data_IF_327298997981
#
_entry.id   IF_327298997981
#
_cell.length_a   1.000
_cell.length_b   1.000
_cell.length_c   1.000
_cell.angle_alpha   90.00
_cell.angle_beta   90.00
_cell.angle_gamma   90.00
#
_symmetry.space_group_name_H-M   'P 1'
#
loop_
_entity.id
_entity.type
_entity.pdbx_description
1 polymer ?
#
# COMPACT_ATOMS: atom_id res chain seq x y z
N UNK A 1 -7.22 -24.26 27.52
CA UNK A 1 -7.57 -24.61 29.22
C UNK A 1 -9.25 -24.88 28.79
N UNK A 2 -9.50 -25.97 29.22
CA UNK A 2 -10.68 -26.53 29.14
C UNK A 2 -11.98 -25.60 29.57
N UNK A 3 -13.32 -25.59 29.32
CA UNK A 3 -14.55 -24.85 29.75
C UNK A 3 -14.78 -26.07 30.83
N UNK A 4 -15.63 -25.28 32.01
CA UNK A 4 -15.68 -25.58 33.46
C UNK A 4 -17.29 -25.21 33.37
N UNK A 5 -18.17 -27.14 33.30
CA UNK A 5 -19.70 -27.44 33.45
C UNK A 5 -20.61 -26.27 34.66
N UNK A 6 -21.77 -25.28 34.28
CA UNK A 6 -22.20 -24.83 35.26
C UNK A 6 -22.77 -25.96 36.43
N UNK A 7 -23.07 -25.44 37.69
CA UNK A 7 -23.06 -26.58 38.82
C UNK A 7 -23.99 -25.14 40.12
N UNK A 8 -24.34 -25.67 41.25
CA UNK A 8 -24.90 -24.96 41.75
C UNK A 8 -24.19 -23.58 42.97
N UNK A 9 -22.68 -23.63 42.38
CA UNK A 9 -21.85 -22.70 42.67
C UNK A 9 -21.22 -21.88 41.69
N UNK A 10 -21.41 -22.34 40.58
CA UNK A 10 -21.52 -21.52 39.33
C UNK A 10 -22.47 -21.42 38.49
N UNK A 11 -23.60 -20.54 38.79
CA UNK A 11 -24.90 -20.48 38.23
C UNK A 11 -24.82 -19.89 37.01
N UNK A 12 -25.69 -19.94 35.71
CA UNK A 12 -25.73 -18.93 35.09
C UNK A 12 -26.30 -17.82 34.81
N UNK A 13 -25.48 -16.45 34.54
CA UNK A 13 -25.57 -15.22 34.90
C UNK A 13 -27.49 -15.17 34.11
N UNK A 14 -28.25 -14.43 35.16
CA UNK A 14 -29.39 -14.21 34.17
C UNK A 14 -29.75 -12.82 33.33
N UNK A 15 -29.66 -12.41 32.53
CA UNK A 15 -29.83 -11.41 32.02
C UNK A 15 -31.04 -10.11 32.79
N UNK A 16 -30.60 -9.52 33.77
CA UNK A 16 -31.84 -8.01 34.33
C UNK A 16 -32.59 -7.78 33.23
N UNK A 17 -33.86 -7.93 33.47
CA UNK A 17 -35.01 -7.76 33.07
C UNK A 17 -35.47 -6.10 33.29
N UNK A 18 -36.05 -5.25 32.17
CA UNK A 18 -36.07 -4.25 32.27
C UNK A 18 -35.55 -2.85 32.37
N UNK A 19 -34.79 -2.61 31.42
CA UNK A 19 -34.88 -1.14 30.98
C UNK A 19 -35.70 -0.65 29.63
N UNK A 20 -36.59 0.50 29.70
CA UNK A 20 -37.28 0.50 28.45
C UNK A 20 -36.29 1.64 27.98
N UNK A 21 -37.39 1.20 26.54
CA UNK A 21 -35.83 2.03 25.61
C UNK A 21 -36.89 3.39 25.04
N UNK A 22 -36.75 4.52 25.27
CA UNK A 22 -37.10 5.82 25.47
C UNK A 22 -35.80 6.92 25.04
N UNK A 23 -35.97 7.26 23.94
CA UNK A 23 -35.09 8.77 23.62
C UNK A 23 -35.38 9.74 24.11
N UNK A 24 -34.31 10.50 24.72
CA UNK A 24 -34.00 11.97 24.58
C UNK A 24 -32.99 12.23 24.51
N UNK A 25 -32.37 13.12 23.34
CA UNK A 25 -31.67 14.69 24.20
C UNK A 25 -31.03 15.23 25.59
N UNK A 26 -29.28 15.02 24.32
CA UNK A 26 -28.40 15.47 25.23
C UNK A 26 -28.10 17.17 24.52
N UNK A 27 -28.43 18.25 25.49
CA UNK A 27 -28.44 19.47 24.98
C UNK A 27 -27.20 20.10 25.05
N UNK A 28 -27.13 20.82 24.07
CA UNK A 28 -25.64 21.93 23.93
C UNK A 28 -25.75 22.93 24.93
N UNK A 29 -24.52 23.16 25.93
CA UNK A 29 -23.98 24.53 25.75
C UNK A 29 -22.44 24.89 26.55
N UNK A 30 -21.26 25.34 25.89
CA UNK A 30 -20.61 25.89 25.92
C UNK A 30 -19.38 25.23 26.10
N UNK A 31 -18.34 25.78 25.36
CA UNK A 31 -17.29 26.95 25.17
C UNK A 31 -16.67 27.07 23.76
N UNK A 32 -16.18 27.79 23.21
CA UNK A 32 -15.72 28.13 22.21
C UNK A 32 -14.02 28.27 21.51
N UNK A 33 -13.83 26.90 20.99
CA UNK A 33 -13.25 27.44 19.70
C UNK A 33 -13.43 26.78 18.46
N UNK A 34 -12.91 28.23 18.06
CA UNK A 34 -13.32 27.70 16.11
C UNK A 34 -12.46 27.03 15.81
N UNK A 35 -12.84 25.60 15.30
CA UNK A 35 -12.17 24.76 14.46
C UNK A 35 -12.94 24.58 12.68
N UNK A 36 -12.13 25.29 11.62
CA UNK A 36 -12.69 24.63 10.29
C UNK A 36 -12.52 23.78 10.11
N UNK A 37 -13.45 22.57 10.55
CA UNK A 37 -13.61 21.24 9.79
C UNK A 37 -13.81 21.04 8.15
N UNK A 38 -12.78 20.79 7.39
CA UNK A 38 -13.04 20.36 6.25
C UNK A 38 -13.87 18.91 6.09
N UNK A 39 -14.72 19.49 5.44
CA UNK A 39 -16.41 18.89 5.42
C UNK A 39 -15.83 17.37 5.08
N UNK A 40 -16.11 16.01 6.02
CA UNK A 40 -16.54 14.71 5.65
C UNK A 40 -18.31 14.71 5.69
N UNK A 41 -18.66 13.91 4.57
CA UNK A 41 -20.20 13.81 4.39
C UNK A 41 -20.82 13.13 5.73
N UNK A 42 -21.37 13.50 6.87
CA UNK A 42 -22.03 13.12 8.15
C UNK A 42 -23.29 12.52 6.82
N UNK A 43 -23.41 11.48 7.26
CA UNK A 43 -25.01 10.73 6.92
C UNK A 43 -25.96 10.91 7.93
N UNK A 44 -26.15 12.10 8.72
CA UNK A 44 -26.86 12.43 9.75
C UNK A 44 -27.95 13.64 9.23
N UNK A 45 -27.54 14.13 8.16
CA UNK A 45 -28.43 15.21 7.98
C UNK A 45 -29.15 14.74 5.68
N UNK A 46 -29.09 13.71 5.59
CA UNK A 46 -29.29 13.25 4.76
C UNK A 46 -31.33 13.23 4.59
N UNK A 47 -31.49 14.51 3.21
CA UNK A 47 -33.32 14.03 3.40
C UNK A 47 -32.96 12.72 2.84
N UNK A 48 -34.70 12.58 3.63
CA UNK A 48 -35.37 11.22 2.96
C UNK A 48 -35.37 11.06 2.16
N UNK A 49 -35.43 9.75 1.24
CA UNK A 49 -35.64 10.08 -0.05
C UNK A 49 -37.30 10.22 -0.63
N UNK A 50 -36.96 11.40 -1.34
CA UNK A 50 -38.56 11.49 -2.14
C UNK A 50 -38.17 11.26 -3.55
N UNK A 51 -39.06 11.15 -4.56
CA UNK A 51 -39.28 10.10 -5.52
C UNK A 51 -39.59 11.48 -6.45
N UNK A 52 -38.54 11.02 -7.30
CA UNK A 52 -39.10 12.25 -8.36
C UNK A 52 -40.12 12.29 -9.21
N UNK A 53 -41.02 13.22 -9.39
CA UNK A 53 -42.85 13.41 -9.77
C UNK A 53 -42.39 13.82 -11.30
N UNK A 54 -41.03 13.79 -12.32
CA UNK A 54 -40.80 13.64 -13.60
C UNK A 54 -41.06 12.97 -14.32
N UNK A 55 -40.88 11.96 -13.41
CA UNK A 55 -40.78 10.70 -14.76
C UNK A 55 -41.50 9.20 -14.30
N UNK A 56 -42.50 9.09 -15.36
CA UNK A 56 -43.49 8.16 -15.52
C UNK A 56 -43.04 6.80 -15.13
N UNK A 57 -41.74 6.04 -15.25
CA UNK A 57 -41.26 4.98 -15.27
C UNK A 57 -39.96 5.05 -14.18
N UNK A 58 -39.86 3.50 -13.85
CA UNK A 58 -38.72 3.49 -13.03
C UNK A 58 -37.64 2.89 -13.49
N UNK A 59 -36.66 3.55 -13.13
CA UNK A 59 -35.45 3.34 -13.77
C UNK A 59 -34.96 1.57 -13.89
N UNK A 60 -34.87 0.93 -14.83
CA UNK A 60 -34.15 -0.37 -14.78
C UNK A 60 -32.85 -0.05 -14.88
N UNK A 61 -32.45 -1.17 -14.17
CA UNK A 61 -30.83 -1.17 -13.82
C UNK A 61 -30.15 -1.88 -14.77
N UNK A 62 -29.04 -1.57 -15.86
CA UNK A 62 -28.65 -2.02 -17.21
C UNK A 62 -27.72 -3.42 -16.43
N UNK A 63 -27.37 -4.18 -16.98
CA UNK A 63 -26.06 -5.02 -16.77
C UNK A 63 -24.52 -4.54 -16.34
N UNK A 64 -24.28 -3.46 -17.17
CA UNK A 64 -23.37 -2.33 -16.96
C UNK A 64 -23.49 -1.63 -15.55
N UNK A 65 -24.49 -0.86 -15.39
CA UNK A 65 -25.00 -0.42 -13.95
C UNK A 65 -24.77 -1.45 -12.54
N UNK A 66 -25.06 -2.59 -12.94
CA UNK A 66 -24.98 -3.80 -12.08
C UNK A 66 -23.86 -4.04 -11.67
N UNK A 67 -22.71 -4.17 -12.58
CA UNK A 67 -21.49 -4.77 -12.22
C UNK A 67 -20.77 -3.88 -12.16
N UNK A 68 -21.44 -2.23 -11.94
CA UNK A 68 -20.37 -1.33 -11.43
C UNK A 68 -21.07 -1.05 -9.84
N UNK A 69 -21.97 -1.00 -9.61
CA UNK A 69 -22.41 -1.59 -8.42
C UNK A 69 -22.35 -2.54 -7.11
N UNK A 70 -22.05 -3.41 -8.23
CA UNK A 70 -21.67 -4.85 -7.55
C UNK A 70 -20.05 -4.62 -7.00
N UNK A 71 -19.70 -3.91 -7.90
CA UNK A 71 -17.93 -3.73 -7.52
C UNK A 71 -17.56 -2.43 -6.49
N UNK A 72 -18.53 -1.45 -6.81
CA UNK A 72 -18.39 -0.51 -5.77
C UNK A 72 -18.78 -0.86 -4.72
N UNK A 73 -19.63 -1.83 -4.04
CA UNK A 73 -20.00 -2.74 -3.02
C UNK A 73 -18.88 -3.29 -2.42
N UNK A 74 -17.70 -3.75 -3.74
CA UNK A 74 -16.86 -4.82 -3.31
C UNK A 74 -17.42 -6.48 -3.01
N UNK A 75 -18.49 -6.61 -3.62
CA UNK A 75 -18.89 -8.10 -3.64
C UNK A 75 -18.13 -8.98 -3.83
N UNK A 76 -18.39 -10.75 -2.76
CA UNK A 76 -17.70 -11.91 -3.54
C UNK A 76 -18.72 -11.87 -4.84
N UNK A 77 -18.10 -13.38 -5.22
CA UNK A 77 -19.68 -13.82 -6.35
C UNK A 77 -20.79 -13.75 -5.88
N UNK A 78 -21.06 -14.72 -4.25
CA UNK A 78 -22.13 -14.97 -3.79
C UNK A 78 -22.90 -14.33 -3.80
N UNK A 79 -22.34 -12.66 -3.01
CA UNK A 79 -23.31 -12.06 -2.36
C UNK A 79 -23.63 -11.04 -3.66
N UNK A 80 -22.72 -10.75 -5.06
CA UNK A 80 -23.19 -10.47 -6.27
C UNK A 80 -24.54 -10.65 -6.44
N UNK A 81 -24.25 -12.35 -6.77
CA UNK A 81 -25.87 -12.58 -7.02
C UNK A 81 -26.52 -12.89 -6.55
N UNK A 82 -26.57 -12.59 -5.42
CA UNK A 82 -27.60 -12.87 -4.14
C UNK A 82 -28.38 -11.48 -4.72
N UNK A 83 -27.55 -10.51 -4.70
CA UNK A 83 -28.09 -8.87 -5.10
C UNK A 83 -29.10 -8.31 -6.45
N UNK A 84 -28.46 -9.68 -7.01
CA UNK A 84 -29.10 -9.09 -8.75
C UNK A 84 -30.48 -10.11 -8.75
N UNK A 85 -30.17 -11.34 -7.71
CA UNK A 85 -31.40 -12.28 -8.31
C UNK A 85 -32.71 -11.09 -6.67
N UNK A 86 -32.15 -10.83 -5.73
CA UNK A 86 -33.19 -9.80 -5.72
C UNK A 86 -33.95 -7.95 -6.43
N UNK A 87 -32.95 -7.86 -7.33
CA UNK A 87 -33.29 -6.92 -8.48
C UNK A 87 -34.11 -7.10 -9.37
N UNK A 88 -33.62 -8.75 -9.54
CA UNK A 88 -34.96 -9.07 -10.86
C UNK A 88 -35.99 -9.60 -10.38
N UNK A 89 -35.78 -9.95 -8.60
CA UNK A 89 -37.32 -10.31 -7.93
C UNK A 89 -38.16 -9.45 -8.25
N UNK A 90 -37.56 -8.30 -7.89
CA UNK A 90 -38.06 -6.42 -7.43
C UNK A 90 -38.64 -5.66 -8.98
N UNK A 91 -38.45 -6.87 -10.15
CA UNK A 91 -38.29 -6.21 -11.21
C UNK A 91 -37.98 -4.63 -11.73
N UNK A 92 -36.35 -4.61 -10.92
CA UNK A 92 -35.49 -3.51 -11.23
C UNK A 92 -34.55 -3.90 -12.45
N UNK A 93 -34.43 -4.74 -12.72
CA UNK A 93 -33.63 -5.40 -13.94
C UNK A 93 -33.77 -5.19 -15.30
N UNK A 94 -33.25 -4.51 -16.54
CA UNK A 94 -33.52 -4.94 -17.65
C UNK A 94 -33.41 -5.93 -18.13
N UNK A 95 -34.25 -6.42 -19.40
CA UNK A 95 -34.60 -8.18 -19.71
C UNK A 95 -33.12 -8.96 -20.13
N UNK A 96 -32.30 -8.16 -20.36
CA UNK A 96 -31.08 -9.09 -21.15
C UNK A 96 -30.19 -9.13 -19.70
N UNK A 97 -30.73 -8.48 -18.54
CA UNK A 97 -29.62 -9.05 -17.32
C UNK A 97 -29.00 -9.94 -16.76
N UNK A 98 -28.30 -11.04 -16.83
CA UNK A 98 -27.66 -11.94 -16.56
C UNK A 98 -27.29 -12.07 -14.96
N UNK A 99 -27.69 -12.34 -13.97
CA UNK A 99 -26.90 -12.15 -12.50
C UNK A 99 -26.07 -13.19 -12.84
N UNK A 100 -26.09 -14.45 -13.53
CA UNK A 100 -25.24 -15.81 -13.27
C UNK A 100 -23.87 -15.07 -13.76
N UNK A 101 -23.71 -14.34 -14.67
CA UNK A 101 -22.93 -13.78 -14.90
C UNK A 101 -21.63 -13.35 -13.47
N UNK A 102 -22.13 -13.17 -12.59
CA UNK A 102 -21.23 -13.44 -11.18
C UNK A 102 -20.28 -14.33 -11.12
N UNK A 103 -21.24 -15.62 -11.18
CA UNK A 103 -20.24 -16.54 -10.69
C UNK A 103 -18.97 -16.68 -12.13
N UNK A 104 -19.30 -16.55 -13.18
CA UNK A 104 -17.90 -16.19 -14.09
C UNK A 104 -17.41 -15.06 -14.89
N UNK A 105 -17.35 -14.22 -13.53
CA UNK A 105 -16.83 -12.55 -13.78
C UNK A 105 -15.34 -12.72 -13.97
N UNK A 106 -14.77 -13.77 -13.76
CA UNK A 106 -13.01 -13.75 -13.95
C UNK A 106 -12.42 -14.51 -15.16
N UNK A 107 -13.61 -15.35 -15.82
CA UNK A 107 -13.24 -15.94 -16.97
C UNK A 107 -12.61 -15.14 -18.17
N UNK A 108 -13.12 -13.28 -18.29
CA UNK A 108 -12.14 -12.82 -19.15
C UNK A 108 -10.60 -12.03 -19.09
N UNK A 109 -10.78 -12.45 -17.94
CA UNK A 109 -9.24 -12.44 -17.67
C UNK A 109 -8.25 -13.66 -17.55
N UNK A 110 -8.81 -14.64 -17.24
CA UNK A 110 -8.52 -15.82 -16.94
C UNK A 110 -7.40 -16.14 -18.10
N UNK A 111 -7.50 -16.48 -19.30
CA UNK A 111 -6.78 -16.49 -20.32
C UNK A 111 -5.63 -16.06 -20.17
N UNK A 112 -5.35 -14.67 -19.40
CA UNK A 112 -3.69 -14.31 -19.10
C UNK A 112 -3.10 -14.59 -18.07
N UNK A 113 -3.63 -15.25 -17.82
CA UNK A 113 -2.81 -15.70 -16.41
C UNK A 113 -2.30 -17.32 -16.27
N UNK A 114 -1.50 -17.45 -16.15
CA UNK A 114 -0.61 -18.94 -16.06
C UNK A 114 -0.03 -19.44 -14.82
N UNK A 115 -0.16 -20.55 -14.11
CA UNK A 115 0.28 -21.15 -12.86
C UNK A 115 1.21 -22.14 -13.46
N UNK A 116 2.21 -21.73 -12.82
CA UNK A 116 3.76 -23.23 -12.82
C UNK A 116 4.99 -22.40 -11.59
N UNK A 117 5.21 -23.80 -11.05
CA UNK A 117 6.13 -24.27 -10.03
C UNK A 117 5.39 -22.55 -8.91
N UNK A 118 3.98 -23.00 -8.06
CA UNK A 118 3.18 -21.94 -7.15
C UNK A 118 3.34 -20.87 -7.62
N UNK A 119 4.25 -20.60 -8.51
CA UNK A 119 3.88 -19.03 -9.10
C UNK A 119 2.64 -18.69 -9.99
N UNK A 120 1.75 -17.75 -10.03
CA UNK A 120 0.72 -16.99 -10.94
C UNK A 120 1.16 -16.26 -11.23
N UNK A 121 0.85 -15.88 -12.67
CA UNK A 121 2.07 -14.89 -13.02
C UNK A 121 0.97 -14.40 -14.55
N UNK A 122 1.07 -13.21 -14.88
CA UNK A 122 0.52 -12.57 -16.40
C UNK A 122 1.45 -13.05 -17.47
N UNK A 123 1.19 -13.81 -18.26
CA UNK A 123 2.17 -14.29 -19.66
C UNK A 123 2.09 -13.52 -20.73
N UNK A 124 0.36 -12.49 -20.54
CA UNK A 124 0.51 -11.81 -22.07
C UNK A 124 0.05 -10.43 -21.47
N UNK A 125 0.88 -9.39 -20.99
CA UNK A 125 0.89 -8.07 -20.50
C UNK A 125 0.18 -7.23 -21.05
N UNK A 126 0.15 -7.38 -22.37
CA UNK A 126 -0.28 -6.29 -23.47
C UNK A 126 -1.85 -6.65 -23.99
N UNK A 127 -2.23 -8.16 -23.40
CA UNK A 127 -3.54 -8.64 -23.59
C UNK A 127 -4.40 -8.04 -22.71
N UNK A 128 -3.58 -8.17 -21.55
CA UNK A 128 -4.46 -7.90 -20.23
C UNK A 128 -4.43 -6.30 -20.30
N UNK A 129 -3.89 -5.65 -20.48
CA UNK A 129 -4.26 -4.31 -20.69
C UNK A 129 -4.75 -3.48 -21.52
N UNK A 130 -5.24 -4.14 -22.71
CA UNK A 130 -5.55 -3.90 -23.79
C UNK A 130 -7.72 -4.69 -23.35
N UNK A 131 -7.84 -5.58 -22.84
CA UNK A 131 -8.77 -5.83 -22.57
C UNK A 131 -9.29 -5.02 -20.95
N UNK A 132 -8.21 -4.16 -20.14
CA UNK A 132 -8.87 -3.13 -19.41
C UNK A 132 -9.28 -1.67 -19.85
N UNK A 133 -9.10 -2.02 -21.41
CA UNK A 133 -8.89 -0.79 -22.21
C UNK A 133 -7.71 0.36 -21.81
N UNK A 134 -6.67 -0.03 -21.65
CA UNK A 134 -5.59 0.60 -20.87
C UNK A 134 -4.90 0.32 -21.96
N UNK A 135 -4.09 1.73 -22.95
CA UNK A 135 -3.19 2.11 -23.94
C UNK A 135 -1.77 1.63 -23.02
N UNK A 136 -0.94 0.65 -23.21
CA UNK A 136 -0.42 0.03 -22.79
C UNK A 136 1.45 0.74 -23.80
N UNK A 137 1.81 1.66 -22.70
CA UNK A 137 3.26 2.06 -22.82
C UNK A 137 4.22 1.66 -21.71
N UNK A 138 4.78 1.04 -21.65
CA UNK A 138 5.85 0.54 -20.43
C UNK A 138 6.44 1.48 -19.89
N UNK A 139 7.05 2.77 -21.10
CA UNK A 139 7.22 3.61 -19.97
C UNK A 139 6.83 4.32 -18.99
N UNK A 140 5.41 4.19 -18.83
CA UNK A 140 4.28 5.07 -17.91
C UNK A 140 4.51 4.18 -16.76
N UNK A 141 4.92 2.85 -16.49
CA UNK A 141 4.60 1.59 -15.63
C UNK A 141 5.79 1.21 -14.80
N UNK A 142 5.97 1.15 -13.59
CA UNK A 142 6.50 0.61 -13.00
C UNK A 142 6.36 -0.61 -12.66
N UNK A 143 7.21 -1.70 -11.85
CA UNK A 143 7.22 -2.84 -11.31
C UNK A 143 7.60 -2.88 -9.74
N UNK A 144 6.44 -2.46 -8.95
CA UNK A 144 6.81 -3.28 -7.90
C UNK A 144 6.87 -4.60 -6.89
N UNK A 145 7.87 -5.01 -6.56
CA UNK A 145 8.02 -6.19 -6.03
C UNK A 145 8.04 -6.22 -4.21
N UNK A 146 6.82 -6.90 -3.84
CA UNK A 146 6.71 -6.71 -2.58
C UNK A 146 7.08 -8.06 -2.18
N UNK A 147 8.03 -8.57 -1.26
CA UNK A 147 8.24 -10.20 -1.00
C UNK A 147 8.62 -10.32 0.54
N UNK A 148 7.75 -11.60 1.12
CA UNK A 148 8.20 -11.63 2.34
C UNK A 148 8.15 -13.08 3.01
N UNK A 149 8.87 -13.48 3.95
CA UNK A 149 8.97 -14.94 4.19
C UNK A 149 7.53 -15.79 3.36
N UNK A 150 6.24 -15.31 3.56
CA UNK A 150 5.43 -15.34 3.46
C UNK A 150 4.48 -15.77 2.04
N UNK A 151 4.86 -15.13 1.27
CA UNK A 151 4.61 -14.08 0.11
C UNK A 151 5.51 -13.41 -1.50
N UNK A 152 5.14 -13.74 -2.35
CA UNK A 152 6.01 -12.78 -3.46
C UNK A 152 5.05 -12.32 -4.47
N UNK A 153 4.98 -10.77 -4.33
CA UNK A 153 3.87 -10.41 -5.12
C UNK A 153 4.50 -9.49 -5.99
N UNK A 154 4.30 -9.10 -7.02
CA UNK A 154 4.45 -8.30 -8.64
C UNK A 154 3.62 -7.64 -9.02
N UNK A 155 3.89 -6.61 -9.10
CA UNK A 155 2.28 -5.23 -9.24
C UNK A 155 2.63 -3.94 -10.37
N UNK A 156 2.20 -4.08 -10.92
CA UNK A 156 2.30 -3.07 -12.47
C UNK A 156 1.46 -1.87 -11.37
N UNK A 157 2.44 -0.92 -11.46
CA UNK A 157 2.35 0.48 -10.96
C UNK A 157 2.47 2.13 -11.98
N UNK A 158 1.19 2.14 -12.03
CA UNK A 158 1.05 3.37 -13.19
C UNK A 158 1.83 4.62 -12.34
N UNK A 159 2.90 5.30 -13.45
CA UNK A 159 3.21 6.19 -12.62
C UNK A 159 2.68 7.31 -12.31
N UNK A 160 2.76 8.12 -11.60
CA UNK A 160 1.91 9.43 -10.58
C UNK A 160 0.68 8.46 -10.27
N UNK A 161 0.53 7.26 -10.42
CA UNK A 161 -0.73 6.42 -9.34
C UNK A 161 -1.98 7.30 -9.50
N UNK A 162 -2.04 7.48 -10.92
CA UNK A 162 -3.42 7.45 -11.67
C UNK A 162 -4.19 6.02 -12.23
N UNK A 163 -3.81 5.19 -12.50
CA UNK A 163 -4.46 4.03 -12.95
C UNK A 163 -4.23 2.77 -11.69
N UNK A 164 -5.01 1.81 -11.53
CA UNK A 164 -5.00 1.03 -10.07
C UNK A 164 -3.91 -0.01 -10.65
N UNK A 165 -3.53 -0.55 -9.72
CA UNK A 165 -2.38 -1.49 -9.28
C UNK A 165 -3.09 -2.69 -10.09
N UNK A 166 -1.70 -3.32 -10.86
CA UNK A 166 -2.39 -4.54 -11.89
C UNK A 166 -1.18 -5.84 -10.76
N UNK A 167 -1.72 -6.57 -10.52
CA UNK A 167 -1.36 -8.27 -10.38
C UNK A 167 -0.36 -8.75 -11.72
N UNK A 168 0.52 -8.85 -11.51
CA UNK A 168 1.66 -9.25 -12.83
C UNK A 168 2.08 -10.73 -12.30
N UNK A 169 2.47 -11.03 -11.14
CA UNK A 169 3.23 -12.13 -10.30
C UNK A 169 2.62 -12.12 -9.13
N UNK A 170 1.89 -13.18 -8.30
CA UNK A 170 1.68 -13.80 -7.33
C UNK A 170 1.87 -15.18 -6.64
N UNK A 171 2.31 -15.58 -5.32
CA UNK A 171 2.75 -16.49 -4.81
C UNK A 171 2.68 -16.39 -3.78
N UNK A 172 1.98 -18.07 -2.55
CA UNK A 172 1.74 -17.87 -1.51
C UNK A 172 2.40 -18.87 -1.16
N UNK A 173 3.68 -19.03 -0.24
CA UNK A 173 5.06 -19.37 0.13
C UNK A 173 5.99 -19.81 -0.73
N UNK A 174 6.08 -18.80 -1.34
CA UNK A 174 7.32 -18.57 -2.40
C UNK A 174 8.60 -17.56 -1.76
N UNK A 175 9.60 -18.15 -1.03
CA UNK A 175 10.42 -17.00 -0.67
C UNK A 175 10.95 -16.20 -1.31
N UNK A 176 12.16 -15.53 -1.02
CA UNK A 176 13.50 -14.68 -1.41
C UNK A 176 14.23 -14.66 -1.91
N UNK A 177 14.81 -16.14 -2.61
CA UNK A 177 16.02 -16.95 -2.95
C UNK A 177 16.15 -15.71 -4.39
N UNK A 178 17.45 -15.78 -5.04
CA UNK A 178 17.84 -15.14 -6.15
C UNK A 178 16.94 -15.53 -7.07
N UNK A 179 16.74 -16.98 -7.20
CA UNK A 179 16.05 -17.72 -8.20
C UNK A 179 14.66 -17.70 -8.40
N UNK A 180 14.51 -17.44 -7.36
CA UNK A 180 12.67 -16.98 -7.39
C UNK A 180 12.46 -15.91 -8.35
N UNK A 181 13.88 -14.97 -7.67
CA UNK A 181 12.78 -13.69 -8.30
C UNK A 181 13.81 -13.63 -9.83
N UNK A 182 14.64 -14.20 -9.99
CA UNK A 182 15.17 -14.73 -11.72
C UNK A 182 14.01 -15.38 -12.46
N UNK A 183 13.14 -16.00 -12.24
CA UNK A 183 12.03 -16.80 -12.17
C UNK A 183 10.91 -15.81 -12.46
N UNK A 184 10.56 -14.99 -11.25
CA UNK A 184 9.52 -14.19 -11.79
C UNK A 184 9.53 -13.24 -12.58
N UNK A 185 10.83 -12.55 -12.78
CA UNK A 185 11.30 -12.00 -13.88
C UNK A 185 11.13 -12.61 -15.32
N UNK A 186 11.78 -13.58 -15.38
CA UNK A 186 11.36 -14.62 -16.72
C UNK A 186 9.94 -15.01 -17.13
N UNK A 187 9.01 -15.27 -16.11
CA UNK A 187 7.53 -15.49 -16.34
C UNK A 187 6.70 -14.05 -17.29
N UNK A 188 7.28 -12.67 -16.36
CA UNK A 188 6.60 -12.03 -16.59
C UNK A 188 7.05 -10.88 -17.51
N UNK A 189 8.58 -12.11 -18.31
CA UNK A 189 8.94 -11.45 -19.91
C UNK A 189 9.79 -9.84 -19.48
N UNK A 190 10.03 -9.43 -18.08
CA UNK A 190 10.51 -8.13 -17.90
C UNK A 190 11.30 -7.71 -18.88
N UNK A 191 12.46 -8.28 -19.64
CA UNK A 191 13.37 -7.88 -20.37
C UNK A 191 12.47 -7.38 -21.95
N UNK A 192 11.73 -7.78 -22.01
CA UNK A 192 10.28 -7.06 -23.08
C UNK A 192 10.06 -5.89 -22.84
N UNK A 193 9.78 -5.43 -21.42
CA UNK A 193 9.28 -4.08 -21.10
C UNK A 193 9.93 -3.47 -20.00
N UNK A 194 11.30 -3.77 -20.30
CA UNK A 194 12.50 -2.75 -19.12
C UNK A 194 12.02 -1.84 -18.11
N UNK A 195 10.86 -1.96 -17.48
CA UNK A 195 10.30 -1.26 -16.53
C UNK A 195 11.18 -0.49 -15.72
N UNK A 196 10.98 0.35 -14.86
CA UNK A 196 11.39 0.76 -13.72
C UNK A 196 10.85 -0.46 -12.58
N UNK A 197 12.32 -0.73 -11.81
CA UNK A 197 11.63 -1.32 -10.40
C UNK A 197 12.02 -0.59 -9.10
N UNK A 198 10.83 -0.72 -8.36
CA UNK A 198 10.51 -0.35 -7.08
C UNK A 198 10.15 -1.73 -6.09
N UNK A 199 10.72 -1.13 -4.78
CA UNK A 199 10.76 -2.46 -3.52
C UNK A 199 11.27 -2.20 -2.42
N UNK A 200 11.72 -3.07 -1.61
CA UNK A 200 12.10 -3.28 -0.38
C UNK A 200 13.71 -3.00 -0.87
N UNK A 201 14.41 -2.08 -0.17
CA UNK A 201 15.84 -2.37 0.01
C UNK A 201 16.39 -4.39 -0.04
N UNK A 202 16.08 -4.78 0.70
CA UNK A 202 16.29 -6.27 0.65
C UNK A 202 16.00 -7.05 -0.89
N UNK A 203 14.98 -6.57 -1.60
CA UNK A 203 14.07 -7.19 -3.23
C UNK A 203 15.36 -6.48 -3.53
N UNK A 204 15.38 -4.83 -3.35
CA UNK A 204 16.19 -4.29 -4.66
C UNK A 204 17.74 -5.19 -4.94
N UNK A 205 18.70 -5.68 -3.13
CA UNK A 205 19.59 -5.89 -3.16
C UNK A 205 19.70 -7.49 -3.87
N UNK A 206 18.52 -8.27 -3.61
CA UNK A 206 18.48 -9.40 -4.12
C UNK A 206 18.20 -9.33 -6.39
N UNK A 207 18.21 -8.45 -6.62
CA UNK A 207 17.64 -8.20 -7.86
C UNK A 207 18.98 -7.58 -8.62
N UNK A 208 20.05 -6.87 -7.59
CA UNK A 208 21.08 -6.43 -8.27
C UNK A 208 22.37 -7.43 -8.16
N UNK A 209 21.95 -8.89 -7.13
CA UNK A 209 22.93 -9.76 -6.93
C UNK A 209 23.49 -9.80 -5.74
N UNK A 210 22.81 -8.60 -5.01
CA UNK A 210 23.61 -8.73 -3.47
C UNK A 210 23.89 -9.41 -2.38
N UNK A 211 24.69 -9.74 -1.59
CA UNK A 211 24.59 -10.67 -0.35
C UNK A 211 24.06 -10.42 0.48
N UNK A 212 22.58 -11.04 1.20
CA UNK A 212 21.93 -10.70 1.96
C UNK A 212 22.34 -10.56 3.87
N UNK A 213 21.83 -9.83 4.56
CA UNK A 213 23.03 -9.66 5.96
C UNK A 213 24.60 -9.50 5.36
N UNK A 214 25.03 -9.09 4.79
CA UNK A 214 26.25 -8.84 4.80
C UNK A 214 26.16 -7.18 4.74
N UNK A 215 26.76 -6.44 5.66
CA UNK A 215 26.48 -5.01 5.81
C UNK A 215 27.70 -4.11 4.76
N UNK A 216 28.95 -4.52 4.82
CA UNK A 216 29.97 -3.71 3.99
C UNK A 216 29.98 -3.78 3.07
N UNK A 217 29.58 -2.76 2.05
CA UNK A 217 29.57 -2.74 0.71
C UNK A 217 28.24 -2.93 0.22
N UNK A 218 27.07 -2.78 1.14
CA UNK A 218 25.74 -2.67 0.78
C UNK A 218 25.04 -1.71 -0.23
N UNK A 219 25.50 -0.82 -0.40
CA UNK A 219 25.57 0.52 -1.60
C UNK A 219 25.75 -0.47 -2.84
N UNK A 220 24.93 -0.32 -3.80
CA UNK A 220 24.87 -1.23 -5.23
C UNK A 220 25.33 0.29 -5.94
N UNK A 221 25.17 1.64 -5.59
CA UNK A 221 25.75 2.64 -6.47
C UNK A 221 27.10 3.05 -6.02
N UNK A 222 27.54 2.77 -5.12
CA UNK A 222 28.70 2.82 -4.45
C UNK A 222 30.06 1.86 -3.80
N UNK A 223 30.79 2.07 -3.22
CA UNK A 223 31.65 1.07 -2.55
C UNK A 223 32.18 1.60 -1.19
N UNK A 224 30.74 1.96 -0.73
CA UNK A 224 30.30 2.65 1.01
C UNK A 224 30.53 1.64 1.74
N UNK A 225 31.69 1.80 2.74
CA UNK A 225 32.51 1.03 3.93
C UNK A 225 30.98 1.18 4.94
N UNK A 226 29.98 0.47 5.01
CA UNK A 226 29.07 0.81 6.52
C UNK A 226 30.16 0.14 7.78
N UNK A 227 30.94 0.07 8.05
CA UNK A 227 31.93 -0.18 8.67
C UNK A 227 32.73 0.83 9.36
N UNK A 228 32.79 1.87 8.11
CA UNK A 228 33.97 2.98 8.26
C UNK A 228 32.97 4.04 9.34
N UNK A 229 32.80 3.70 10.19
CA UNK A 229 32.29 4.76 10.98
C UNK A 229 32.45 6.33 11.33
N UNK A 230 33.95 6.50 11.42
CA UNK A 230 34.40 7.56 11.28
C UNK A 230 34.31 8.67 9.87
N UNK A 231 34.27 8.01 8.82
CA UNK A 231 34.24 8.41 7.61
C UNK A 231 32.64 9.23 7.14
N UNK A 232 31.95 8.43 7.92
CA UNK A 232 30.55 8.47 7.41
C UNK A 232 29.95 9.99 7.04
N UNK A 233 30.35 10.66 7.64
CA UNK A 233 30.09 12.18 7.95
C UNK A 233 31.12 13.45 7.18
N UNK A 234 32.41 12.54 7.12
CA UNK A 234 33.43 13.20 6.31
C UNK A 234 34.04 13.12 5.20
N UNK A 235 33.49 11.77 4.73
CA UNK A 235 33.49 11.63 3.24
C UNK A 235 31.80 11.33 2.34
N UNK A 236 31.48 11.98 2.24
CA UNK A 236 30.86 11.77 0.73
C UNK A 236 31.15 10.92 -0.22
N UNK A 237 31.78 11.62 -0.66
CA UNK A 237 32.65 10.36 -1.65
C UNK A 237 33.07 9.48 -1.91
N UNK A 238 32.22 8.13 -2.26
CA UNK A 238 33.08 6.66 -2.32
C UNK A 238 33.04 6.27 -3.55
N UNK A 239 34.24 5.66 -3.87
CA UNK A 239 34.55 4.64 -5.26
C UNK A 239 32.73 4.66 -6.06
N UNK A 240 32.95 4.47 -7.09
CA UNK A 240 31.43 4.13 -8.15
C UNK A 240 31.83 2.96 -8.20
N UNK A 241 30.48 2.01 -8.25
CA UNK A 241 30.70 0.65 -8.60
C UNK A 241 30.54 0.82 -10.14
N UNK A 242 31.24 0.94 -11.20
CA UNK A 242 31.57 0.22 -12.36
C UNK A 242 30.75 -0.64 -13.15
N UNK A 243 30.51 -2.13 -12.48
CA UNK A 243 30.00 -3.52 -12.58
C UNK A 243 29.92 -3.89 -11.25
N UNK A 244 28.71 -4.82 -11.19
CA UNK A 244 28.55 -5.34 -9.85
C UNK A 244 28.68 -7.30 -10.10
N UNK A 245 30.20 -7.39 -10.04
CA UNK A 245 30.58 -8.56 -10.42
C UNK A 245 30.74 -9.27 -9.58
N UNK A 246 30.07 -10.90 -9.51
CA UNK A 246 30.26 -11.86 -8.62
C UNK A 246 31.13 -11.90 -7.77
N UNK A 247 31.70 -12.30 -6.25
CA UNK A 247 32.67 -12.31 -5.92
C UNK A 247 33.31 -11.34 -5.04
N UNK A 248 33.08 -10.18 -5.81
CA UNK A 248 33.69 -9.05 -5.59
C UNK A 248 32.79 -7.72 -4.72
N UNK A 249 32.88 -7.13 -3.44
CA UNK A 249 32.25 -6.05 -2.70
C UNK A 249 31.05 -6.29 -2.31
N UNK A 250 30.59 -7.29 -1.95
CA UNK A 250 29.27 -7.82 -1.57
C UNK A 250 28.65 -8.39 -2.02
N UNK A 251 28.90 -8.64 -3.57
CA UNK A 251 28.21 -9.25 -4.84
C UNK A 251 28.57 -10.70 -4.82
N UNK A 252 26.84 -11.25 -5.13
CA UNK A 252 27.06 -12.53 -4.65
C UNK A 252 26.49 -13.62 -6.22
N UNK A 253 25.94 -12.76 -7.27
CA UNK A 253 25.04 -12.76 -7.92
C UNK A 253 25.46 -12.15 -9.01
N UNK A 254 24.84 -12.74 -10.35
CA UNK A 254 24.81 -11.52 -11.66
C UNK A 254 23.64 -10.71 -10.91
N UNK A 255 23.66 -9.51 -11.17
CA UNK A 255 22.48 -8.73 -11.19
C UNK A 255 21.42 -9.40 -12.48
N UNK A 256 19.98 -9.35 -12.21
CA UNK A 256 18.99 -9.78 -12.77
C UNK A 256 18.55 -8.34 -13.56
N UNK A 257 18.55 -7.32 -13.13
CA UNK A 257 18.05 -6.07 -13.97
C UNK A 257 19.00 -4.96 -13.91
N UNK A 258 19.08 -4.06 -14.72
CA UNK A 258 19.94 -2.58 -14.15
C UNK A 258 19.84 -2.13 -13.29
N UNK A 259 20.74 -1.71 -12.67
CA UNK A 259 20.86 -0.71 -11.44
C UNK A 259 20.04 0.91 -12.01
N UNK A 260 20.33 0.96 -13.14
CA UNK A 260 19.65 1.94 -13.61
C UNK A 260 18.25 2.53 -13.93
N UNK A 261 17.65 1.01 -13.74
CA UNK A 261 16.09 0.78 -13.45
C UNK A 261 15.66 1.02 -12.20
N UNK A 262 16.71 0.70 -11.41
CA UNK A 262 15.77 0.93 -9.57
C UNK A 262 15.21 2.14 -9.41
N UNK A 263 14.04 2.41 -8.81
CA UNK A 263 13.98 2.99 -7.59
C UNK A 263 14.12 3.54 -6.90
N UNK A 264 14.68 3.90 -5.60
CA UNK A 264 14.87 4.10 -4.35
C UNK A 264 13.36 3.92 -3.64
N UNK A 265 12.93 3.32 -2.58
CA UNK A 265 11.65 3.47 -2.32
C UNK A 265 11.15 4.76 -1.17
N UNK A 266 10.40 5.73 -1.41
CA UNK A 266 10.84 7.03 -1.05
C UNK A 266 9.85 6.57 0.53
N UNK A 267 9.15 5.95 0.77
CA UNK A 267 8.41 5.24 1.57
C UNK A 267 9.60 4.27 2.56
N UNK A 268 9.90 3.45 2.46
CA UNK A 268 10.99 2.95 3.13
C UNK A 268 12.35 3.83 3.91
N UNK A 269 12.95 4.48 3.05
CA UNK A 269 13.23 6.12 3.37
C UNK A 269 12.80 6.37 5.01
N UNK A 270 11.29 6.90 4.52
CA UNK A 270 10.97 7.59 5.62
C UNK A 270 10.73 7.15 6.44
N UNK A 271 10.16 5.30 6.61
CA UNK A 271 10.02 4.99 7.24
C UNK A 271 11.40 4.70 8.35
N UNK A 272 12.28 4.31 7.70
CA UNK A 272 14.00 4.71 8.20
C UNK A 272 14.49 5.91 9.06
N UNK A 273 13.87 6.80 8.43
CA UNK A 273 14.07 7.89 9.16
C UNK A 273 13.47 8.05 10.66
N UNK A 274 11.97 7.91 10.56
CA UNK A 274 11.10 8.12 11.81
C UNK A 274 11.97 6.98 12.49
N UNK A 275 11.89 5.50 12.25
CA UNK A 275 12.59 4.99 13.18
C UNK A 275 13.96 5.49 13.51
N UNK A 276 14.34 5.92 13.29
CA UNK A 276 15.89 6.80 13.60
C UNK A 276 16.14 7.77 14.81
N UNK A 277 14.44 8.90 14.57
CA UNK A 277 14.29 9.85 15.16
C UNK A 277 13.70 9.47 16.54
N UNK A 278 13.04 8.17 16.44
CA UNK A 278 12.11 8.01 17.72
C UNK A 278 13.19 7.36 18.14
N UNK A 279 14.19 6.67 17.88
CA UNK A 279 14.91 5.90 18.50
C UNK A 279 15.67 6.78 19.52
N UNK A 280 16.27 8.28 18.98
CA UNK A 280 17.43 9.07 19.74
C UNK A 280 16.54 9.74 20.70
N UNK A 281 15.06 9.92 20.66
CA UNK A 281 14.56 10.56 21.85
C UNK A 281 14.96 9.47 22.86
N UNK A 282 14.62 11.19 24.07
CA UNK A 282 14.54 10.40 25.56
C UNK A 282 13.08 9.42 26.02
N UNK A 283 13.27 8.32 26.59
CA UNK A 283 12.59 7.16 26.72
C UNK A 283 11.64 7.88 27.90
N UNK A 284 12.18 8.68 28.73
CA UNK A 284 11.46 9.39 29.86
C UNK A 284 10.99 10.59 29.43
N UNK A 285 11.36 11.23 28.47
CA UNK A 285 11.21 12.28 27.69
C UNK A 285 9.69 12.53 27.28
N UNK A 286 9.05 13.91 27.80
CA UNK A 286 7.62 14.55 27.08
C UNK A 286 7.10 13.76 25.77
N UNK A 287 8.08 13.62 24.79
CA UNK A 287 7.83 13.34 23.12
C UNK A 287 7.59 12.20 23.20
N UNK A 288 8.59 11.40 24.02
CA UNK A 288 8.27 9.48 24.34
C UNK A 288 6.86 9.46 24.32
N UNK A 289 6.37 9.73 25.77
CA UNK A 289 5.37 9.82 26.64
C UNK A 289 4.34 10.02 25.16
N UNK A 290 4.54 11.53 24.76
CA UNK A 290 3.31 11.65 24.01
C UNK A 290 3.03 10.44 22.89
N UNK A 291 4.10 9.80 22.42
CA UNK A 291 3.86 9.06 20.87
C UNK A 291 2.98 7.84 21.64
N UNK A 292 3.59 7.31 22.87
CA UNK A 292 2.72 6.23 23.39
C UNK A 292 1.32 6.40 23.61
N UNK A 293 0.99 7.69 24.32
CA UNK A 293 -0.32 8.11 24.26
C UNK A 293 -1.20 8.06 23.34
N UNK A 294 -0.85 8.94 22.02
CA UNK A 294 -1.31 9.12 21.18
C UNK A 294 -1.30 7.71 20.00
N UNK A 295 -0.67 6.61 20.39
CA UNK A 295 -1.03 5.52 19.65
C UNK A 295 -0.74 4.55 20.64
N UNK A 296 -2.34 4.39 21.40
CA UNK A 296 -2.43 3.31 22.19
C UNK A 296 -2.39 2.06 21.70
N UNK A 297 -2.75 1.93 20.33
CA UNK A 297 -2.69 0.28 20.19
C UNK A 297 -1.40 -0.26 19.50
N UNK A 298 -0.32 0.63 19.87
CA UNK A 298 1.46 0.23 19.30
C UNK A 298 1.56 0.05 20.85
N UNK A 299 2.38 -1.40 20.93
CA UNK A 299 3.01 -2.29 21.73
C UNK A 299 3.91 -0.89 22.39
N UNK A 300 4.16 -0.77 23.85
CA UNK A 300 5.87 -0.02 23.71
C UNK A 300 6.65 -0.11 23.16
N UNK A 301 7.57 -1.74 22.85
CA UNK A 301 8.53 -2.51 22.08
C UNK A 301 8.10 -1.34 20.26
N UNK A 302 6.89 -1.62 19.51
CA UNK A 302 6.89 -1.05 18.94
C UNK A 302 6.90 0.60 18.43
N UNK A 303 6.49 1.18 19.48
CA UNK A 303 6.62 2.27 19.77
C UNK A 303 8.66 3.11 19.91
N UNK A 304 9.34 2.33 21.21
CA UNK A 304 10.46 2.12 21.24
C UNK A 304 11.44 1.94 20.09
N UNK A 305 11.26 0.45 19.18
CA UNK A 305 11.64 0.73 17.82
C UNK A 305 11.75 1.50 17.17
N UNK A 306 10.65 2.64 17.02
CA UNK A 306 10.41 3.42 15.78
C UNK A 306 9.71 2.90 14.44
N UNK A 307 8.67 1.75 15.10
CA UNK A 307 8.18 0.74 14.28
C UNK A 307 6.62 1.43 13.67
N UNK A 308 6.50 2.37 13.05
CA UNK A 308 5.13 3.10 12.60
C UNK A 308 4.86 2.56 11.20
N UNK A 309 3.86 2.72 10.87
CA UNK A 309 3.43 2.83 9.09
C UNK A 309 3.14 3.73 8.90
N UNK A 310 2.96 4.07 7.36
CA UNK A 310 3.33 5.32 6.61
C UNK A 310 1.94 6.49 7.32
N UNK A 311 0.46 5.99 7.52
CA UNK A 311 -0.34 6.75 8.02
C UNK A 311 -0.06 7.23 9.09
N UNK A 312 0.25 6.71 10.31
CA UNK A 312 1.00 6.85 11.25
C UNK A 312 1.65 8.24 11.17
N UNK A 313 2.34 8.08 10.17
CA UNK A 313 3.91 8.88 10.38
C UNK A 313 2.64 10.30 9.81
N UNK A 314 2.12 10.46 8.66
CA UNK A 314 1.56 11.28 8.40
C UNK A 314 0.71 11.59 9.60
N UNK A 315 0.11 11.15 10.15
CA UNK A 315 -0.25 11.71 11.31
C UNK A 315 0.34 12.67 12.43
N UNK A 316 1.23 11.81 12.45
CA UNK A 316 2.39 12.82 13.30
C UNK A 316 3.07 13.61 12.68
N UNK A 317 3.30 14.11 11.28
CA UNK A 317 3.67 14.95 11.06
C UNK A 317 2.61 16.42 10.94
N UNK A 318 1.43 16.41 11.03
CA UNK A 318 0.41 17.04 10.63
C UNK A 318 0.07 17.47 12.34
N UNK A 319 0.59 16.70 13.25
CA UNK A 319 0.33 17.38 14.56
C UNK A 319 1.51 17.99 15.28
N UNK A 320 0.41 19.32 15.33
CA UNK A 320 1.22 20.33 16.52
C UNK A 320 1.61 20.06 17.40
N UNK A 321 0.77 19.37 18.47
CA UNK A 321 0.80 18.61 19.91
C UNK A 321 2.24 18.64 20.24
N UNK A 322 2.24 17.32 19.24
CA UNK A 322 3.74 16.49 19.18
C UNK A 322 4.93 17.46 18.81
N UNK A 323 4.70 18.15 18.29
CA UNK A 323 5.82 18.90 17.88
C UNK A 323 6.17 19.86 18.93
N UNK A 324 5.10 20.70 19.97
CA UNK A 324 5.13 21.40 21.53
C UNK A 324 5.85 20.61 22.34
N UNK A 325 5.83 19.11 22.19
CA UNK A 325 6.56 18.46 23.07
C UNK A 325 8.09 18.18 23.15
N UNK A 326 8.51 18.62 21.73
CA UNK A 326 9.90 18.34 21.59
C UNK A 326 11.30 19.81 22.35
N UNK A 327 12.05 19.53 22.49
CA UNK A 327 12.74 20.92 22.78
C UNK A 327 14.19 20.68 22.07
N UNK A 328 15.06 21.78 22.13
CA UNK A 328 16.21 21.55 21.76
C UNK A 328 16.80 20.51 20.57
N UNK A 329 17.50 19.73 20.71
CA UNK A 329 17.92 18.98 19.60
C UNK A 329 16.98 18.24 18.70
N UNK A 330 15.78 17.27 20.12
CA UNK A 330 14.74 16.63 19.05
C UNK A 330 14.02 17.43 17.70
N UNK A 331 13.49 19.10 18.47
CA UNK A 331 12.74 19.85 17.78
C UNK A 331 13.60 20.16 16.48
N UNK A 332 14.79 20.55 16.47
CA UNK A 332 15.58 20.47 15.42
C UNK A 332 15.86 19.34 15.04
N UNK A 333 16.06 18.13 14.94
CA UNK A 333 15.73 17.08 14.58
C UNK A 333 14.12 16.64 13.86
N UNK A 334 13.43 16.88 14.30
CA UNK A 334 12.51 16.70 13.96
C UNK A 334 11.56 17.40 12.49
N UNK A 335 12.23 19.29 12.36
CA UNK A 335 12.17 20.20 11.84
C UNK A 335 13.08 19.93 10.56
N UNK A 336 14.50 19.36 10.71
CA UNK A 336 15.05 18.33 9.38
C UNK A 336 14.43 16.77 8.47
N UNK A 337 13.46 16.28 9.61
CA UNK A 337 13.38 15.18 9.44
C UNK A 337 11.62 15.83 8.11
N UNK A 338 11.09 16.64 9.21
CA UNK A 338 10.26 16.73 8.52
C UNK A 338 10.40 17.81 7.42
N UNK A 339 11.21 18.24 6.89
CA UNK A 339 11.69 18.89 5.82
C UNK A 339 12.15 18.03 4.76
N UNK A 340 12.86 16.75 4.88
CA UNK A 340 13.45 16.02 3.79
C UNK A 340 12.15 14.94 3.53
N UNK A 341 11.01 14.70 4.65
CA UNK A 341 9.65 14.37 3.99
C UNK A 341 9.27 14.96 3.49
N UNK A 342 8.73 16.36 3.53
CA UNK A 342 7.70 16.93 2.57
C UNK A 342 8.40 17.69 1.38
N UNK A 343 9.38 17.79 1.34
CA UNK A 343 10.53 18.62 0.62
C UNK A 343 11.55 17.94 -0.37
N UNK A 344 11.69 16.44 0.29
CA UNK A 344 12.77 15.77 -1.07
C UNK A 344 12.03 14.85 -1.08
N UNK A 345 11.27 13.87 -0.42
CA UNK A 345 10.67 12.93 -0.29
C UNK A 345 8.96 12.81 -1.31
N UNK A 346 8.69 14.15 -1.11
CA UNK A 346 7.61 14.12 -1.63
C UNK A 346 7.04 14.61 -3.26
N UNK A 347 6.11 15.43 -3.29
CA UNK A 347 6.03 15.85 -4.62
C UNK A 347 6.88 16.75 -5.76
N UNK A 348 7.99 17.22 -4.80
CA UNK A 348 9.00 18.34 -5.17
C UNK A 348 10.29 17.68 -4.39
N UNK A 349 11.11 18.05 -5.25
CA UNK A 349 12.60 17.56 -4.62
C UNK A 349 13.09 18.90 -4.58
N UNK A 350 13.34 19.83 -3.32
CA UNK A 350 13.78 21.19 -3.00
C UNK A 350 15.21 21.20 -3.13
N UNK A 351 16.10 21.91 -3.73
CA UNK A 351 17.21 22.33 -3.37
C UNK A 351 18.20 22.43 -1.63
N UNK A 352 17.02 22.88 -1.25
CA UNK A 352 17.76 23.43 -0.16
C UNK A 352 17.21 22.25 1.50
N UNK A 353 17.46 21.21 1.12
CA UNK A 353 17.50 20.31 2.59
C UNK A 353 18.75 20.34 2.75
N UNK A 354 18.89 20.14 4.05
CA UNK A 354 19.81 19.78 5.34
C UNK A 354 19.92 18.39 5.22
N UNK A 355 20.67 18.18 5.11
CA UNK A 355 21.57 16.51 5.54
C UNK A 355 21.00 16.52 7.27
N UNK A 356 20.56 14.97 7.74
CA UNK A 356 20.20 14.82 8.71
C UNK A 356 21.43 14.87 9.56
N UNK A 357 22.35 16.15 10.57
CA UNK A 357 23.92 15.45 10.73
C UNK A 357 23.30 14.84 12.33
N UNK A 358 24.18 13.81 12.53
CA UNK A 358 24.20 13.57 14.62
C UNK A 358 23.41 12.55 14.30
N UNK A 359 23.16 11.68 13.55
CA UNK A 359 22.51 10.04 14.00
C UNK A 359 23.38 9.01 13.46
N UNK A 360 23.35 7.57 13.68
CA UNK A 360 23.79 6.63 12.78
C UNK A 360 23.68 6.28 11.70
N UNK A 361 24.63 6.45 10.47
CA UNK A 361 24.60 6.56 9.14
C UNK A 361 24.01 5.07 8.73
N UNK A 362 22.77 5.35 8.40
CA UNK A 362 22.22 3.53 7.98
C UNK A 362 22.42 3.98 6.49
N UNK A 363 22.12 2.91 5.80
CA UNK A 363 22.20 2.69 4.08
C UNK A 363 20.89 3.64 3.78
N UNK A 364 19.53 3.97 4.12
CA UNK A 364 18.92 5.24 4.09
C UNK A 364 19.55 6.44 3.40
N UNK A 365 20.06 6.57 4.91
CA UNK A 365 21.00 7.63 4.74
C UNK A 365 21.56 8.12 4.21
N UNK A 366 22.60 6.88 4.01
CA UNK A 366 23.85 7.25 3.12
C UNK A 366 22.95 7.77 1.93
N UNK A 367 22.34 7.10 1.14
CA UNK A 367 21.38 6.99 0.00
C UNK A 367 21.04 8.85 -0.59
N UNK A 368 20.25 9.44 1.29
CA UNK A 368 20.06 10.74 0.90
C UNK A 368 21.37 11.78 1.32
N UNK A 369 22.52 10.97 1.83
CA UNK A 369 24.14 11.74 1.76
C UNK A 369 24.91 12.02 0.12
N UNK A 370 24.85 11.00 0.16
CA UNK A 370 25.94 10.60 -1.62
C UNK A 370 24.93 10.34 -2.53
N UNK A 371 24.10 9.76 -2.73
CA UNK A 371 23.44 9.81 -4.06
C UNK A 371 21.91 10.48 -3.94
N UNK A 372 22.32 11.83 -4.09
CA UNK A 372 20.95 12.82 -4.16
C UNK A 372 20.05 12.97 -5.27
N UNK A 373 21.35 12.79 -6.55
CA UNK A 373 21.23 12.95 -7.67
C UNK A 373 20.10 11.67 -8.29
N UNK A 374 20.35 10.23 -7.90
CA UNK A 374 19.98 8.98 -7.83
C UNK A 374 18.27 9.24 -7.64
N UNK A 375 17.70 10.26 -7.12
CA UNK A 375 16.41 10.97 -6.39
C UNK A 375 15.81 11.29 -7.92
N UNK A 376 14.96 10.27 -7.89
CA UNK A 376 13.90 11.40 -9.53
C UNK A 376 13.34 12.98 -8.86
N UNK A 377 13.16 13.15 -9.59
CA UNK A 377 12.72 14.92 -8.92
C UNK A 377 11.09 15.26 -8.42
N UNK A 378 10.18 14.21 -8.69
CA UNK A 378 8.86 13.74 -8.31
C UNK A 378 8.84 12.08 -7.55
N UNK A 379 9.31 11.85 -6.30
CA UNK A 379 9.29 10.87 -5.74
C UNK A 379 8.19 10.51 -5.37
N UNK A 380 7.08 11.22 -5.17
CA UNK A 380 5.62 11.21 -4.74
C UNK A 380 5.15 10.40 -5.90
N UNK A 381 5.37 10.54 -7.26
CA UNK A 381 4.98 9.65 -8.30
C UNK A 381 5.45 8.06 -8.59
N UNK A 382 6.49 7.91 -7.95
CA UNK A 382 7.25 7.19 -8.01
C UNK A 382 6.92 6.03 -6.87
N UNK A 383 6.45 6.79 -5.76
CA UNK A 383 6.19 6.49 -4.44
C UNK A 383 5.54 4.27 -4.17
N UNK A 384 6.44 4.04 -3.31
CA UNK A 384 5.73 2.69 -3.36
C UNK A 384 4.72 2.23 -2.36
N UNK A 385 4.12 4.08 -1.83
CA UNK A 385 2.84 3.90 -0.77
C UNK A 385 1.58 3.16 -1.86
N UNK A 386 1.33 3.60 -3.12
CA UNK A 386 0.50 2.72 -3.51
C UNK A 386 0.89 0.87 -3.60
N UNK A 387 2.14 0.55 -4.00
CA UNK A 387 2.04 -0.70 -3.70
C UNK A 387 1.82 -1.27 -2.17
N UNK A 388 1.74 -0.66 -1.04
CA UNK A 388 1.42 -1.13 0.00
C UNK A 388 -0.25 -0.74 0.40
N UNK A 389 -1.20 -0.50 -0.83
CA UNK A 389 -2.51 0.19 -1.24
C UNK A 389 -2.84 -1.58 -1.84
N UNK A 390 -1.80 -1.68 -2.61
CA UNK A 390 -2.26 -3.11 -3.00
C UNK A 390 -2.23 -4.44 -2.26
N UNK A 391 -1.84 -4.08 -1.00
CA UNK A 391 -1.84 -5.82 -0.01
C UNK A 391 -3.24 -5.53 0.83
N UNK A 392 -3.75 -4.15 0.80
CA UNK A 392 -5.04 -4.28 1.05
C UNK A 392 -6.23 -4.88 0.25
N UNK A 393 -5.94 -4.33 -0.94
CA UNK A 393 -6.96 -5.00 -1.97
C UNK A 393 -7.10 -5.99 -2.21
N UNK A 394 -5.40 -6.95 -2.37
CA UNK A 394 -5.45 -8.52 -2.32
C UNK A 394 -5.92 -9.09 -1.27
N UNK A 395 -5.68 -8.39 -0.05
CA UNK A 395 -5.70 -8.97 1.29
C UNK A 395 -7.12 -9.64 1.21
N UNK A 396 -8.08 -8.58 0.85
CA UNK A 396 -9.79 -8.74 0.55
C UNK A 396 -9.53 -10.02 -0.28
N UNK A 397 -8.87 -10.45 -1.53
CA UNK A 397 -9.08 -11.37 -2.29
C UNK A 397 -8.60 -12.61 -1.90
N UNK A 398 -7.80 -12.52 -1.27
CA UNK A 398 -6.96 -13.70 0.10
C UNK A 398 -7.99 -14.09 0.63
N UNK A 399 -8.88 -13.51 1.35
CA UNK A 399 -9.77 -13.88 1.93
C UNK A 399 -11.08 -14.66 1.17
N UNK A 400 -11.54 -13.60 0.08
CA UNK A 400 -12.25 -14.58 -0.78
C UNK A 400 -12.24 -15.83 -1.15
N UNK A 401 -11.23 -16.02 -1.35
CA UNK A 401 -10.46 -17.26 -1.86
C UNK A 401 -10.08 -18.73 -1.36
N UNK A 402 -10.13 -17.83 0.11
CA UNK A 402 -9.97 -18.80 1.21
C UNK A 402 -8.39 -19.19 1.66
N UNK A 403 -6.96 -18.54 0.88
CA UNK A 403 -5.71 -18.59 0.99
C UNK A 403 -5.46 -19.15 -0.48
N UNK A 404 -6.38 -19.52 -1.29
CA UNK A 404 -6.36 -20.25 -2.61
C UNK A 404 -5.45 -19.34 -3.29
N UNK A 405 -5.00 -19.02 -4.23
CA UNK A 405 -4.30 -18.75 -4.72
C UNK A 405 -3.83 -19.41 -6.41
N UNK A 406 -5.00 -19.06 -7.40
CA UNK A 406 -4.90 -19.21 -8.61
C UNK A 406 -4.32 -18.49 -10.03
N UNK A 407 -4.88 -18.76 -10.86
CA UNK A 407 -5.22 -17.86 -12.43
C UNK A 407 -6.60 -17.08 -11.93
N UNK A 408 -7.55 -17.68 -11.70
CA UNK A 408 -9.28 -17.41 -11.62
C UNK A 408 -8.79 -15.70 -10.35
N UNK A 409 -8.03 -16.54 -8.99
CA UNK A 409 -7.94 -15.13 -7.65
C UNK A 409 -7.60 -13.47 -9.08
N UNK A 410 -6.46 -13.97 -9.35
CA UNK A 410 -5.84 -12.52 -10.28
C UNK A 410 -6.81 -12.01 -11.54
N UNK A 411 -7.30 -12.84 -12.15
CA UNK A 411 -8.36 -12.25 -12.92
C UNK A 411 -9.68 -11.87 -12.00
N UNK A 412 -10.29 -12.42 -11.75
CA UNK A 412 -11.54 -11.54 -10.50
C UNK A 412 -10.52 -10.64 -10.07
N UNK A 413 -9.87 -10.37 -9.78
CA UNK A 413 -9.10 -8.73 -8.90
C UNK A 413 -9.05 -8.14 -10.27
N UNK A 414 -8.84 -8.16 -11.38
CA UNK A 414 -8.78 -7.64 -12.76
C UNK A 414 -9.93 -6.94 -13.20
N UNK A 415 -11.18 -8.41 -13.20
CA UNK A 415 -12.54 -7.80 -12.82
C UNK A 415 -13.12 -6.54 -12.29
N UNK A 416 -13.04 -6.63 -11.06
CA UNK A 416 -13.08 -5.19 -9.94
C UNK A 416 -12.03 -4.11 -10.47
N UNK A 417 -11.27 -3.81 -11.78
CA UNK A 417 -10.71 -2.65 -11.69
C UNK A 417 -11.46 -1.63 -13.01
N UNK A 418 -12.02 -2.72 -14.01
CA UNK A 418 -12.91 -2.08 -14.78
C UNK A 418 -14.50 -0.90 -14.29
N UNK A 419 -14.71 0.13 -14.95
CA UNK A 419 -16.08 0.52 -15.26
C UNK A 419 -16.84 -0.02 -16.60
N UNK A 420 -17.90 0.16 -16.45
CA UNK A 420 -18.71 -0.54 -17.78
C UNK A 420 -19.28 0.90 -18.06
N UNK A 421 -20.02 1.66 -17.20
CA UNK A 421 -21.15 2.70 -17.27
C UNK A 421 -19.69 3.96 -16.59
N UNK A 422 -18.48 4.64 -17.47
CA UNK A 422 -18.12 5.40 -16.70
C UNK A 422 -18.44 6.86 -16.68
N UNK A 423 -19.60 7.11 -17.86
CA UNK A 423 -20.46 8.03 -17.92
C UNK A 423 -21.47 8.18 -16.40
N UNK A 424 -21.93 7.54 -16.06
CA UNK A 424 -22.91 7.61 -15.08
C UNK A 424 -22.72 8.40 -13.38
N UNK A 425 -23.40 9.57 -13.38
CA UNK A 425 -23.25 10.25 -12.45
C UNK A 425 -23.45 9.85 -10.76
N UNK A 426 -23.03 9.02 -10.11
CA UNK A 426 -23.46 8.95 -8.54
C UNK A 426 -23.52 9.84 -7.42
N UNK A 427 -24.52 9.97 -6.79
CA UNK A 427 -24.63 10.48 -5.51
C UNK A 427 -23.46 10.33 -4.82
N UNK A 428 -23.06 9.73 -4.28
CA UNK A 428 -21.81 8.58 -3.62
C UNK A 428 -21.03 7.58 -4.80
N UNK A 429 -19.93 8.22 -4.72
CA UNK A 429 -18.87 7.32 -5.20
C UNK A 429 -17.81 6.13 -4.16
N UNK A 430 -17.52 4.97 -4.52
CA UNK A 430 -16.57 4.33 -4.15
C UNK A 430 -15.04 4.93 -3.87
N UNK A 431 -14.39 4.81 -2.84
CA UNK A 431 -13.01 5.21 -2.96
C UNK A 431 -11.67 5.03 -3.79
N UNK A 432 -12.20 3.61 -4.26
CA UNK A 432 -11.34 2.56 -5.20
C UNK A 432 -11.18 3.25 -6.41
N UNK A 433 -9.95 3.58 -7.09
CA UNK A 433 -9.91 3.91 -7.87
C UNK A 433 -9.93 2.68 -9.10
N UNK A 434 -11.08 3.40 -10.48
CA UNK A 434 -11.11 2.36 -11.34
C UNK A 434 -10.98 2.86 -12.59
N UNK A 435 -10.72 1.91 -13.72
CA UNK A 435 -10.30 2.15 -14.70
C UNK A 435 -11.33 2.73 -15.77
#
# INVERSE_FOLDING_TARGET
MRPVPHSDENPIPKPLESHTCESENESDHGDRVIRQEEDMPSTSGDPDFIPSTSCHQPHKITQSELNDLVRDLELPKCKAELLGSRLQQWNLLEDDVSVCVFRKRHKDFEPFFNMENNLVFCSNINGLLAALNINYNPEEWRLFIDSSTLSLKAVLLHIGNILPSLPVGYAVHMKEPYDNMKYLLTCIKYDEHQWHICGDLKVIALLLGLQLNYTKFCCFLCEWDSRAKALHYTRQNWPVRQFLEPGQKNVQHMPLVDSKKILLPPLHIKLGLMKNFVKALDRDGSAFQYLRQKFPRLSEAKVKEGIFVGPQIRNILKDTQFEDTLTGIEKTAWNDFRLVVTNFLGNRKADNYKTLMGCNMSLKIHFLYSHLDFFPDNCGAVSDEHGERFHQDISTMEKRYQVKWNPSMLADYCWTLGRDAPETIHKRTAKRQRI
#
